data_IF_457813706878
#
_entry.id   IF_457813706878
#
_cell.length_a   1.000
_cell.length_b   1.000
_cell.length_c   1.000
_cell.angle_alpha   90.00
_cell.angle_beta   90.00
_cell.angle_gamma   90.00
#
_symmetry.space_group_name_H-M   'P 1'
#
loop_
_entity.id
_entity.type
_entity.pdbx_description
1 polymer ?
#
# COMPACT_ATOMS: atom_id res chain seq x y z
N UNK A 1 -20.80 22.53 2.12
CA UNK A 1 -20.07 22.47 3.80
C UNK A 1 -20.38 21.26 4.42
N UNK A 2 -21.80 20.88 4.97
CA UNK A 2 -22.28 19.36 5.54
C UNK A 2 -21.96 18.22 5.25
N UNK A 3 -22.07 18.02 3.83
CA UNK A 3 -21.69 17.07 3.41
C UNK A 3 -20.40 16.45 2.88
N UNK A 4 -19.27 17.76 2.79
CA UNK A 4 -17.85 17.73 3.07
C UNK A 4 -17.16 16.99 4.19
N UNK A 5 -17.95 17.61 5.11
CA UNK A 5 -17.58 17.07 6.99
C UNK A 5 -17.96 15.91 6.77
N UNK A 6 -18.91 15.10 6.02
CA UNK A 6 -19.64 13.67 6.08
C UNK A 6 -18.28 13.09 5.64
N UNK A 7 -18.03 13.52 4.50
CA UNK A 7 -16.63 12.45 4.19
C UNK A 7 -15.53 12.54 4.91
N UNK A 8 -15.00 14.08 5.27
CA UNK A 8 -13.80 13.62 6.29
C UNK A 8 -14.16 12.62 7.40
N UNK A 9 -15.30 12.87 7.95
CA UNK A 9 -15.59 12.40 9.00
C UNK A 9 -15.48 10.65 8.97
N UNK A 10 -15.84 10.36 7.63
CA UNK A 10 -15.41 8.43 7.67
C UNK A 10 -14.00 8.03 6.95
N UNK A 11 -13.70 9.26 7.24
CA UNK A 11 -11.90 8.81 6.80
C UNK A 11 -11.37 8.96 8.08
N UNK A 12 -11.66 9.77 9.49
CA UNK A 12 -11.51 9.81 10.53
C UNK A 12 -10.54 9.09 10.95
N UNK A 13 -10.91 7.91 11.37
CA UNK A 13 -10.48 6.55 12.29
C UNK A 13 -9.13 5.74 11.43
N UNK A 14 -9.04 6.16 10.01
CA UNK A 14 -8.21 5.74 9.23
C UNK A 14 -7.06 6.66 9.65
N UNK A 15 -7.14 8.22 9.39
CA UNK A 15 -6.12 9.17 9.53
C UNK A 15 -5.32 9.11 10.69
N UNK A 16 -6.07 8.95 12.12
CA UNK A 16 -5.44 8.21 13.15
C UNK A 16 -4.66 7.59 13.32
N UNK A 17 -5.14 5.98 12.82
CA UNK A 17 -4.59 4.96 12.56
C UNK A 17 -3.17 4.98 11.96
N UNK A 18 -3.33 5.76 10.58
CA UNK A 18 -1.94 6.13 9.64
C UNK A 18 -1.42 7.00 10.15
N UNK A 19 -1.94 7.89 11.23
CA UNK A 19 -0.52 8.65 11.95
C UNK A 19 0.08 7.87 12.90
N UNK A 20 -0.92 7.31 13.90
CA UNK A 20 0.07 6.24 14.66
C UNK A 20 1.25 5.24 14.03
N UNK A 21 0.95 4.82 12.48
CA UNK A 21 1.67 4.08 11.77
C UNK A 21 2.55 4.63 11.49
N UNK A 22 2.81 5.61 11.26
CA UNK A 22 3.82 7.07 11.02
C UNK A 22 4.32 6.99 11.90
N UNK A 23 4.68 7.26 13.43
CA UNK A 23 4.85 7.51 14.43
C UNK A 23 5.91 6.34 14.94
N UNK A 24 4.74 5.32 14.60
CA UNK A 24 5.75 3.72 15.43
C UNK A 24 6.83 3.47 13.79
N UNK A 25 6.66 3.71 12.73
CA UNK A 25 7.47 3.77 11.97
C UNK A 25 8.81 4.64 11.93
N UNK A 26 8.92 5.96 12.51
CA UNK A 26 9.69 6.64 12.54
C UNK A 26 10.44 6.52 13.81
N UNK A 27 9.94 5.91 14.95
CA UNK A 27 10.70 5.64 16.09
C UNK A 27 11.44 4.76 15.70
N UNK A 28 10.98 3.32 14.97
CA UNK A 28 11.55 1.72 14.36
C UNK A 28 12.55 2.35 13.67
N UNK A 29 12.79 3.39 12.93
CA UNK A 29 13.96 3.90 11.99
C UNK A 29 14.82 4.79 13.06
N UNK A 30 14.58 5.37 14.02
CA UNK A 30 15.39 5.90 14.67
C UNK A 30 16.06 4.66 15.27
N UNK A 31 15.57 3.70 15.84
CA UNK A 31 16.13 2.64 16.90
C UNK A 31 17.34 1.87 15.89
N UNK A 32 16.91 1.61 15.02
CA UNK A 32 17.53 0.64 13.33
C UNK A 32 18.76 1.59 13.26
N UNK A 33 18.81 2.96 13.42
CA UNK A 33 19.76 4.06 12.80
C UNK A 33 20.91 4.02 13.83
N UNK A 34 20.07 3.99 15.45
CA UNK A 34 21.46 3.92 16.15
C UNK A 34 21.91 2.57 16.70
N UNK A 35 21.04 1.51 16.15
CA UNK A 35 21.87 0.55 16.26
C UNK A 35 22.88 0.08 14.95
N UNK A 36 22.32 0.49 13.94
CA UNK A 36 22.94 0.15 12.55
C UNK A 36 24.41 0.82 12.64
N UNK A 37 25.84 -0.10 13.01
CA UNK A 37 27.30 -0.06 12.74
C UNK A 37 27.20 0.37 11.05
N UNK A 38 27.50 1.07 10.61
CA UNK A 38 28.17 1.31 8.80
C UNK A 38 28.93 0.55 8.24
N UNK A 39 28.40 -0.85 8.22
CA UNK A 39 29.26 -1.73 7.39
C UNK A 39 28.63 -2.13 5.99
N UNK A 40 29.89 -1.59 5.32
CA UNK A 40 29.94 -1.61 3.34
C UNK A 40 28.85 -2.54 2.72
N UNK A 41 28.71 -3.61 2.85
CA UNK A 41 27.87 -4.39 2.43
C UNK A 41 26.37 -3.97 2.66
N UNK A 42 26.01 -3.28 3.70
CA UNK A 42 24.51 -3.14 3.68
C UNK A 42 24.07 -1.35 3.32
N UNK A 43 25.13 -0.71 3.15
CA UNK A 43 25.18 0.94 2.40
C UNK A 43 24.66 0.12 1.14
N UNK A 44 24.21 -0.33 0.14
CA UNK A 44 23.72 -0.56 -1.04
C UNK A 44 21.74 -0.63 -0.70
N UNK A 45 21.18 -1.04 0.34
CA UNK A 45 19.76 -0.95 0.03
C UNK A 45 19.55 0.70 0.52
N UNK A 46 20.41 1.33 1.84
CA UNK A 46 19.94 2.53 2.20
C UNK A 46 19.96 3.54 1.05
N UNK A 47 21.21 3.44 0.16
CA UNK A 47 21.50 4.24 -1.05
C UNK A 47 20.74 4.28 -1.92
N UNK A 48 19.64 2.69 -2.29
CA UNK A 48 19.01 3.15 -3.19
C UNK A 48 17.88 3.89 -3.11
N UNK A 49 17.73 3.56 -1.56
CA UNK A 49 16.42 4.74 -1.40
C UNK A 49 17.10 6.55 -1.06
N UNK A 50 18.01 6.64 -1.01
CA UNK A 50 18.79 8.25 -0.73
C UNK A 50 18.58 8.66 -2.34
N UNK A 51 18.68 8.12 -2.87
CA UNK A 51 19.13 8.40 -4.43
C UNK A 51 17.48 8.37 -5.05
N UNK A 52 16.64 8.05 -4.67
CA UNK A 52 15.83 8.46 -5.38
C UNK A 52 15.44 9.54 -6.08
N UNK A 53 14.77 9.90 -6.93
CA UNK A 53 14.08 11.31 -7.64
C UNK A 53 13.00 11.32 -6.80
N UNK A 54 12.28 12.61 -6.72
CA UNK A 54 11.71 13.19 -6.31
C UNK A 54 9.70 12.51 -6.48
N UNK A 55 9.90 12.29 -7.87
CA UNK A 55 8.74 11.36 -8.13
C UNK A 55 9.11 9.72 -7.85
N UNK A 56 9.87 9.17 -7.06
CA UNK A 56 9.89 7.92 -7.12
C UNK A 56 9.80 8.12 -5.39
N UNK A 57 9.85 9.25 -4.60
CA UNK A 57 9.57 9.32 -3.22
C UNK A 57 7.87 9.19 -3.11
N UNK A 58 7.16 10.12 -4.05
CA UNK A 58 6.02 10.31 -4.27
C UNK A 58 5.09 9.27 -4.66
N UNK A 59 5.69 8.48 -5.24
CA UNK A 59 5.38 7.05 -5.84
C UNK A 59 5.37 5.81 -4.54
N UNK A 60 6.06 5.95 -4.02
CA UNK A 60 6.53 5.03 -3.02
C UNK A 60 5.78 5.62 -1.63
N UNK A 61 5.74 6.68 -1.27
CA UNK A 61 4.61 7.50 -0.49
C UNK A 61 3.13 7.19 -0.83
N UNK A 62 2.98 7.27 -2.20
CA UNK A 62 1.20 6.79 -2.53
C UNK A 62 1.25 5.38 -2.52
N UNK A 63 2.23 4.35 -2.62
CA UNK A 63 2.09 3.09 -2.90
C UNK A 63 1.86 2.59 -0.97
N UNK A 64 2.35 3.21 -0.39
CA UNK A 64 2.38 3.06 1.02
C UNK A 64 1.02 3.29 1.86
N UNK A 65 0.47 4.67 1.45
CA UNK A 65 -0.57 4.83 2.05
C UNK A 65 -1.79 4.11 1.45
N UNK A 66 -1.66 3.73 0.00
CA UNK A 66 -2.33 2.46 -0.41
C UNK A 66 -2.61 1.33 0.27
N UNK A 67 -1.53 1.10 0.60
CA UNK A 67 -0.86 -0.30 1.16
C UNK A 67 -1.88 -0.01 2.65
N UNK A 68 -1.49 0.87 3.46
CA UNK A 68 -1.60 0.76 5.03
C UNK A 68 -3.21 1.20 5.06
N UNK A 69 -3.86 1.63 3.53
CA UNK A 69 -5.61 1.87 3.82
C UNK A 69 -6.36 0.58 3.38
N UNK A 70 -5.69 -0.11 2.66
CA UNK A 70 -6.01 -1.86 2.12
C UNK A 70 -6.37 -2.15 3.98
N UNK A 71 -4.95 -2.26 4.58
CA UNK A 71 -4.98 -2.87 5.67
C UNK A 71 -5.66 -2.79 7.10
N UNK A 72 -5.86 -1.39 6.76
CA UNK A 72 -6.97 -0.65 8.12
C UNK A 72 -8.54 -0.91 7.50
N UNK A 73 -8.86 -1.04 6.31
CA UNK A 73 -10.07 -1.43 5.82
C UNK A 73 -10.04 -3.12 6.05
N UNK A 74 -9.48 -3.76 5.92
CA UNK A 74 -9.25 -5.15 6.56
C UNK A 74 -9.57 -5.43 7.87
N UNK A 75 -9.23 -4.71 8.76
CA UNK A 75 -8.91 -4.80 10.13
C UNK A 75 -10.49 -4.13 10.65
N UNK A 76 -10.59 -3.26 10.39
CA UNK A 76 -11.47 -2.06 10.95
C UNK A 76 -13.47 -3.10 11.00
N UNK A 77 -13.33 -3.68 9.60
CA UNK A 77 -14.82 -4.31 9.70
C UNK A 77 -15.47 -3.00 9.15
N UNK A 78 -15.27 -1.88 8.82
CA UNK A 78 -16.34 -0.82 8.42
C UNK A 78 -17.15 -0.94 7.50
N UNK A 79 -18.16 -0.27 7.31
CA UNK A 79 -18.93 -0.22 6.02
C UNK A 79 -18.22 0.72 5.03
N UNK A 80 -17.62 0.26 3.94
CA UNK A 80 -16.84 0.80 2.73
C UNK A 80 -18.02 1.65 1.84
N UNK A 81 -17.66 2.60 1.62
CA UNK A 81 -18.61 3.47 1.22
C UNK A 81 -17.62 4.29 -0.25
N UNK A 82 -18.47 4.50 -1.07
CA UNK A 82 -17.93 5.12 -2.70
C UNK A 82 -16.80 6.00 -2.25
N UNK A 83 -16.47 6.83 -1.20
CA UNK A 83 -15.57 7.50 -0.44
C UNK A 83 -14.14 7.05 -0.63
N UNK A 84 -14.33 6.10 0.11
CA UNK A 84 -13.18 4.51 -0.19
C UNK A 84 -12.74 4.38 -1.69
N UNK A 85 -13.47 4.14 -2.89
CA UNK A 85 -13.10 3.23 -3.48
C UNK A 85 -12.81 4.75 -4.40
N UNK A 86 -13.17 5.94 -4.46
CA UNK A 86 -12.79 7.51 -5.07
C UNK A 86 -11.27 7.58 -4.96
N UNK A 87 -10.74 7.49 -3.08
CA UNK A 87 -9.99 7.35 -2.99
C UNK A 87 -8.64 6.34 -3.05
N UNK A 88 -8.77 5.33 -3.27
CA UNK A 88 -8.06 4.03 -4.08
C UNK A 88 -7.92 4.33 -5.15
N UNK A 89 -8.56 4.85 -5.90
CA UNK A 89 -8.19 5.44 -7.39
C UNK A 89 -7.67 6.75 -7.82
N UNK A 90 -7.60 7.45 -6.63
CA UNK A 90 -6.72 8.96 -6.90
C UNK A 90 -5.28 8.26 -6.81
N UNK A 91 -5.38 8.08 -4.73
CA UNK A 91 -4.02 7.32 -4.82
C UNK A 91 -2.88 6.67 -5.65
N UNK A 92 -3.88 5.48 -6.67
CA UNK A 92 -3.40 4.75 -7.68
C UNK A 92 -3.05 5.31 -9.04
N UNK A 93 -3.63 6.79 -9.23
CA UNK A 93 -2.96 7.94 -10.11
C UNK A 93 -2.28 8.37 -9.74
N UNK A 94 -2.02 8.81 -8.67
CA UNK A 94 -0.54 9.60 -8.06
C UNK A 94 0.20 8.59 -8.36
N UNK A 95 0.58 7.31 -7.84
CA UNK A 95 1.06 6.24 -7.81
C UNK A 95 2.42 6.28 -9.91
N UNK A 96 0.79 5.81 -10.42
CA UNK A 96 1.39 5.76 -11.96
C UNK A 96 1.26 7.02 -12.55
N UNK A 97 1.26 8.39 -12.21
CA UNK A 97 1.47 9.58 -12.77
C UNK A 97 2.60 9.78 -12.42
N UNK A 98 3.02 9.64 -11.46
CA UNK A 98 4.83 10.05 -10.61
C UNK A 98 5.69 9.43 -11.45
N UNK A 99 5.41 7.89 -12.43
CA UNK A 99 6.45 7.14 -12.37
C UNK A 99 6.00 7.11 -14.11
N UNK A 100 5.52 8.00 -15.09
CA UNK A 100 4.80 7.78 -16.18
C UNK A 100 4.31 6.32 -16.46
N UNK A 101 3.55 6.04 -16.28
CA UNK A 101 3.46 4.42 -16.28
C UNK A 101 2.00 4.45 -16.78
N UNK A 102 1.55 4.89 -18.04
CA UNK A 102 0.33 4.49 -18.46
C UNK A 102 -0.60 3.30 -18.15
N UNK A 103 0.43 2.23 -18.89
CA UNK A 103 -0.12 0.87 -18.92
C UNK A 103 -0.48 0.32 -17.59
N UNK A 104 0.58 0.78 -16.28
CA UNK A 104 0.12 0.57 -15.03
C UNK A 104 -1.27 1.20 -14.95
N UNK A 105 -1.19 2.28 -14.89
CA UNK A 105 -2.33 3.30 -14.39
C UNK A 105 -3.49 1.94 -14.61
N UNK A 106 -3.91 2.08 -16.24
CA UNK A 106 -4.57 0.72 -16.55
C UNK A 106 -4.85 -0.55 -15.60
N UNK A 107 -3.78 -0.99 -14.94
CA UNK A 107 -3.66 -2.33 -14.09
C UNK A 107 -3.76 -1.89 -13.15
N UNK A 108 -3.51 -0.91 -12.59
CA UNK A 108 -3.50 -0.31 -10.65
C UNK A 108 -5.29 -0.07 -10.83
N UNK A 109 -5.52 1.15 -11.51
CA UNK A 109 -7.42 0.87 -11.79
C UNK A 109 -7.72 -0.36 -11.43
N UNK A 110 -7.93 -1.24 -12.60
CA UNK A 110 -8.47 -2.52 -12.08
C UNK A 110 -8.32 -3.59 -11.06
N UNK A 111 -7.19 -3.22 -10.72
CA UNK A 111 -6.74 -3.54 -9.04
C UNK A 111 -7.70 -2.98 -8.12
N UNK A 112 -8.04 -1.75 -8.37
CA UNK A 112 -8.67 -0.83 -6.96
C UNK A 112 -10.30 -1.10 -7.31
N UNK A 113 -10.65 -1.45 -8.24
CA UNK A 113 -12.14 -1.91 -8.78
C UNK A 113 -12.18 -3.56 -8.03
N UNK A 114 -11.49 -4.43 -8.25
CA UNK A 114 -11.46 -5.68 -7.45
C UNK A 114 -11.32 -6.00 -6.07
N UNK A 115 -10.45 -4.79 -5.67
CA UNK A 115 -9.87 -4.53 -4.17
C UNK A 115 -11.27 -3.81 -3.45
N UNK A 116 -12.55 -2.82 -4.22
CA UNK A 116 -13.51 -2.65 -3.53
C UNK A 116 -14.81 -3.38 -3.59
N UNK A 117 -14.42 -4.12 -5.06
CA UNK A 117 -15.44 -5.44 -4.63
C UNK A 117 -15.16 -6.48 -4.11
N UNK A 118 -14.06 -6.55 -3.46
CA UNK A 118 -14.07 -7.38 -2.42
C UNK A 118 -14.48 -6.85 -0.96
N UNK A 119 -14.26 -5.79 -0.58
CA UNK A 119 -14.51 -4.64 0.19
C UNK A 119 -16.13 -4.93 0.54
N UNK A 120 -16.87 -5.12 -0.90
CA UNK A 120 -18.61 -4.87 -0.71
C UNK A 120 -18.94 -6.58 -0.37
N UNK A 121 -18.06 -7.31 -0.97
CA UNK A 121 -18.25 -8.70 -0.60
C UNK A 121 -18.26 -9.08 0.93
N UNK A 122 -17.03 -8.45 1.17
CA UNK A 122 -16.82 -8.60 2.91
C UNK A 122 -18.16 -7.96 3.54
N UNK A 123 -18.52 -7.14 3.61
CA UNK A 123 -19.76 -5.95 4.51
C UNK A 123 -20.67 -7.48 4.29
N UNK A 124 -20.85 -7.59 3.05
CA UNK A 124 -22.35 -8.52 2.88
C UNK A 124 -22.08 -9.78 3.83
N UNK A 125 -20.70 -10.43 3.79
CA UNK A 125 -21.07 -11.67 4.53
C UNK A 125 -21.35 -11.14 6.19
N UNK A 126 -20.59 -10.30 6.68
CA UNK A 126 -20.27 -9.29 7.70
C UNK A 126 -21.82 -9.14 8.13
N UNK A 127 -22.74 -8.43 7.51
CA UNK A 127 -24.07 -8.11 7.86
C UNK A 127 -24.89 -9.39 7.39
N UNK A 128 -24.51 -10.29 6.84
CA UNK A 128 -24.79 -11.46 6.75
C UNK A 128 -25.47 -12.13 8.23
N UNK A 129 -24.09 -12.36 8.69
CA UNK A 129 -23.72 -13.11 9.74
C UNK A 129 -23.87 -12.29 10.90
N UNK A 130 -24.39 -11.25 11.05
CA UNK A 130 -25.14 -10.31 12.13
C UNK A 130 -26.53 -10.16 12.26
N UNK A 131 -26.98 -10.00 10.73
CA UNK A 131 -28.49 -9.99 10.61
C UNK A 131 -29.47 -11.14 10.39
N UNK A 132 -28.87 -12.38 9.76
CA UNK A 132 -29.49 -13.19 9.26
C UNK A 132 -28.89 -14.53 10.26
N UNK A 133 -27.46 -15.23 10.00
CA UNK A 133 -26.96 -16.29 11.21
C UNK A 133 -26.01 -16.46 11.25
N UNK A 134 -25.63 -16.35 12.31
CA UNK A 134 -23.74 -16.85 12.59
C UNK A 134 -23.65 -17.94 12.28
N UNK A 135 -23.05 -18.37 11.02
CA UNK A 135 -22.55 -19.45 11.00
C UNK A 135 -21.01 -19.75 10.46
N UNK A 136 -19.92 -20.64 11.11
CA UNK A 136 -18.95 -20.64 11.77
C UNK A 136 -17.87 -20.79 10.34
N UNK A 137 -18.83 -21.73 9.04
CA UNK A 137 -18.01 -21.70 8.06
C UNK A 137 -18.06 -20.57 7.29
N UNK A 138 -18.60 -19.58 7.52
CA UNK A 138 -18.91 -17.73 6.70
C UNK A 138 -17.67 -17.54 7.68
N UNK A 139 -17.53 -17.51 9.17
CA UNK A 139 -16.14 -16.55 9.63
C UNK A 139 -14.98 -17.22 8.95
N UNK A 140 -14.82 -18.97 8.88
CA UNK A 140 -14.12 -19.28 8.05
C UNK A 140 -13.44 -18.63 6.47
N UNK A 141 -14.61 -18.53 5.98
CA UNK A 141 -14.23 -17.95 4.52
C UNK A 141 -13.91 -16.56 4.95
N UNK A 142 -14.81 -15.80 5.47
CA UNK A 142 -14.31 -13.81 5.78
C UNK A 142 -12.71 -14.21 6.18
N UNK A 143 -12.54 -14.90 7.75
CA UNK A 143 -11.29 -14.92 7.75
C UNK A 143 -9.85 -15.40 6.60
N UNK A 144 -10.04 -16.48 6.21
CA UNK A 144 -9.25 -16.99 4.77
C UNK A 144 -9.13 -15.57 3.66
N UNK A 145 -10.32 -15.07 3.87
CA UNK A 145 -10.61 -14.03 2.33
C UNK A 145 -9.66 -13.16 2.66
N UNK A 146 -9.46 -12.39 4.10
CA UNK A 146 -8.82 -11.37 4.64
C UNK A 146 -7.19 -11.61 4.61
N UNK A 147 -6.78 -12.50 4.65
CA UNK A 147 -5.13 -12.94 5.09
C UNK A 147 -5.17 -13.20 3.79
N UNK A 148 -5.63 -13.64 2.49
CA UNK A 148 -5.43 -13.48 0.89
C UNK A 148 -5.67 -12.38 0.87
N UNK A 149 -6.37 -11.60 1.13
CA UNK A 149 -6.17 -9.99 0.57
C UNK A 149 -4.95 -9.43 1.42
N UNK A 150 -5.01 -9.88 2.16
CA UNK A 150 -3.42 -8.99 2.89
C UNK A 150 -2.10 -9.12 2.03
N UNK A 151 -1.88 -10.89 2.02
CA UNK A 151 -0.82 -11.27 1.16
C UNK A 151 -0.96 -10.74 0.09
N UNK A 152 -2.21 -10.60 -0.86
CA UNK A 152 -1.88 -10.18 -2.02
C UNK A 152 -1.65 -8.81 -2.02
N UNK A 153 -1.97 -7.66 -1.47
CA UNK A 153 -1.35 -6.47 -1.38
C UNK A 153 -0.21 -6.26 -0.71
N UNK A 154 0.36 -6.87 0.39
CA UNK A 154 1.67 -7.12 0.61
C UNK A 154 2.58 -7.38 -0.58
N UNK A 155 1.71 -8.57 -1.87
CA UNK A 155 3.31 -8.64 -2.62
C UNK A 155 2.96 -7.87 -4.17
N UNK A 156 1.70 -6.51 -3.48
CA UNK A 156 1.66 -5.36 -4.24
C UNK A 156 3.03 -4.27 -4.14
N UNK A 157 2.66 -4.08 -3.14
CA UNK A 157 3.54 -3.10 -2.84
C UNK A 157 5.11 -3.67 -2.70
N UNK A 158 5.61 -4.34 -2.17
CA UNK A 158 7.24 -4.87 -2.98
C UNK A 158 7.39 -5.17 -4.33
N UNK A 159 6.13 -4.91 -5.57
CA UNK A 159 6.20 -5.25 -6.65
C UNK A 159 6.38 -3.74 -7.09
N UNK A 160 5.70 -2.66 -5.98
CA UNK A 160 5.82 -1.50 -6.37
C UNK A 160 7.13 -0.52 -6.07
N UNK A 161 7.40 -1.34 -5.27
CA UNK A 161 8.86 -0.55 -4.46
C UNK A 161 9.86 -1.16 -5.26
N UNK A 162 9.91 -2.28 -5.95
CA UNK A 162 10.83 -2.97 -7.23
C UNK A 162 10.61 -2.18 -8.57
N UNK A 163 9.55 -1.96 -8.69
CA UNK A 163 9.38 -0.65 -9.86
C UNK A 163 9.99 0.44 -10.14
N UNK A 164 9.78 1.45 -8.98
CA UNK A 164 10.30 2.39 -8.44
C UNK A 164 11.97 2.12 -8.54
N UNK A 165 12.64 0.90 -7.79
CA UNK A 165 13.96 1.05 -7.50
C UNK A 165 14.20 1.00 -8.30
N UNK A 166 14.00 -0.20 -9.75
CA UNK A 166 14.31 -1.58 -11.12
C UNK A 166 14.45 0.17 -12.41
N UNK A 167 13.43 1.39 -11.78
CA UNK A 167 13.79 2.38 -12.57
C UNK A 167 15.07 3.51 -12.05
N UNK A 168 14.91 3.32 -11.12
CA UNK A 168 16.53 4.30 -10.30
C UNK A 168 17.53 4.33 -11.50
N UNK A 169 18.32 4.87 -11.79
CA UNK A 169 19.21 5.42 -12.92
C UNK A 169 20.76 4.95 -12.15
N UNK A 170 20.50 4.67 -10.61
CA UNK A 170 22.05 4.16 -10.10
C UNK A 170 21.79 2.53 -10.10
N UNK A 171 20.84 2.01 -10.14
CA UNK A 171 20.94 0.80 -10.16
C UNK A 171 20.79 -0.23 -11.40
N UNK A 172 20.81 1.05 -12.05
CA UNK A 172 20.97 0.91 -14.23
C UNK A 172 22.23 0.72 -14.35
N UNK A 173 22.83 1.89 -13.79
CA UNK A 173 24.48 1.99 -13.92
C UNK A 173 25.45 0.45 -13.23
N UNK A 174 24.62 0.07 -11.85
CA UNK A 174 25.51 -1.13 -11.83
C UNK A 174 25.31 -2.25 -12.24
N UNK A 175 23.85 -2.26 -12.50
CA UNK A 175 23.29 -3.65 -13.73
C UNK A 175 24.49 -3.47 -14.27
N UNK A 176 24.66 -2.02 -14.97
CA UNK A 176 25.63 -2.33 -16.58
C UNK A 176 27.05 -2.39 -16.44
N UNK A 177 27.59 -2.24 -14.88
CA UNK A 177 29.05 -1.83 -14.73
C UNK A 177 29.38 -3.41 -14.67
N UNK A 178 28.21 -4.44 -13.73
CA UNK A 178 28.30 -5.75 -13.27
C UNK A 178 28.37 -6.55 -15.03
N UNK A 179 27.59 -5.92 -15.69
CA UNK A 179 27.46 -6.95 -16.91
C UNK A 179 29.09 -6.99 -17.75
N UNK A 180 29.49 -5.56 -18.14
CA UNK A 180 30.27 -5.10 -18.43
C UNK A 180 31.97 -5.78 -18.06
N UNK A 181 31.82 -6.08 -16.61
CA UNK A 181 33.64 -7.41 -15.93
C UNK A 181 32.94 -8.46 -16.03
N UNK A 182 31.53 -9.12 -16.76
CA UNK A 182 31.71 -10.48 -17.29
C UNK A 182 31.93 -10.74 -18.48
N UNK A 183 32.19 -9.85 -19.48
CA UNK A 183 32.62 -9.53 -20.86
C UNK A 183 34.49 -9.62 -21.01
#
# INVERSE_FOLDING_TARGET
MKQLLYYILNFFDFILVFTLVVLIIEVVFEILIKKFEFKEEKIGFYGIFMQLDTRGVVALSAATIKYVFILWSLLSGNEITIAHFIFLLIISSIYNLSLLNMKGLFLDTINSVVIYFYFLCCNLLNNYLIEVRSEWYIVLILVLSVIFVAIYSSYFILKNINDVVGKNKYVRRVKNETVLKKL
#
